data_IF_287234012939
#
_entry.id   IF_287234012939
#
_cell.length_a   1.000
_cell.length_b   1.000
_cell.length_c   1.000
_cell.angle_alpha   90.00
_cell.angle_beta   90.00
_cell.angle_gamma   90.00
#
_symmetry.space_group_name_H-M   'P 1'
#
loop_
_entity.id
_entity.type
_entity.pdbx_description
1 polymer ?
#
# COMPACT_ATOMS: atom_id res chain seq x y z
N UNK A 1 -12.44 -3.56 9.60
CA UNK A 1 -12.23 -4.24 10.73
C UNK A 1 -11.05 -3.89 11.09
N UNK A 2 -10.62 -3.32 12.43
CA UNK A 2 -9.57 -2.86 13.59
C UNK A 2 -8.78 -3.72 14.11
N UNK A 3 -7.74 -3.98 14.46
CA UNK A 3 -7.27 -4.75 15.76
C UNK A 3 -5.63 -3.90 16.28
N UNK A 4 -5.84 -3.86 17.77
CA UNK A 4 -4.61 -3.23 18.20
C UNK A 4 -3.54 -4.21 19.15
N UNK A 5 -2.29 -4.60 18.29
CA UNK A 5 -1.55 -5.29 19.02
C UNK A 5 -0.20 -4.82 19.33
N UNK A 6 0.65 -5.90 19.75
CA UNK A 6 2.14 -5.41 19.60
C UNK A 6 2.75 -6.61 18.50
N UNK A 7 3.47 -5.66 17.70
CA UNK A 7 4.17 -6.39 16.16
C UNK A 7 5.52 -6.34 16.42
N UNK A 8 6.34 -7.39 16.40
CA UNK A 8 7.90 -7.17 16.46
C UNK A 8 8.69 -7.20 14.64
N UNK A 9 9.35 -5.90 14.55
CA UNK A 9 9.62 -5.31 13.19
C UNK A 9 11.36 -6.55 12.99
N UNK A 10 10.75 -7.62 12.08
CA UNK A 10 11.80 -8.51 11.21
C UNK A 10 12.84 -7.99 10.99
N UNK A 11 12.94 -6.98 9.87
CA UNK A 11 13.98 -6.04 9.62
C UNK A 11 15.29 -5.29 10.28
N UNK A 12 14.73 -5.25 11.32
CA UNK A 12 15.19 -4.06 12.13
C UNK A 12 15.23 -4.46 13.83
N UNK A 13 15.98 -5.65 13.54
CA UNK A 13 16.28 -6.46 14.86
C UNK A 13 16.54 -5.80 16.48
N UNK A 14 17.28 -4.62 16.17
CA UNK A 14 17.15 -4.28 17.12
C UNK A 14 15.83 -2.98 17.72
N UNK A 15 14.81 -3.18 16.88
CA UNK A 15 13.98 -1.93 16.77
C UNK A 15 13.13 -2.77 17.99
N UNK A 16 12.62 -2.04 19.48
CA UNK A 16 11.81 -3.23 20.16
C UNK A 16 10.30 -3.28 19.74
N UNK A 17 9.51 -4.11 20.04
CA UNK A 17 8.15 -4.31 19.58
C UNK A 17 7.45 -3.22 20.13
N UNK A 18 6.84 -2.61 18.87
CA UNK A 18 5.62 -1.71 19.54
C UNK A 18 4.26 -2.41 19.36
N UNK A 19 3.52 -1.45 19.80
CA UNK A 19 1.96 -1.09 19.88
C UNK A 19 1.26 -0.47 18.75
N UNK A 20 0.70 -0.91 17.59
CA UNK A 20 0.18 -0.81 16.07
C UNK A 20 -1.20 -1.04 16.19
N UNK A 21 -1.97 0.03 15.20
CA UNK A 21 -2.89 -0.53 15.32
C UNK A 21 -3.03 -1.29 13.68
N UNK A 22 -3.74 -2.25 13.40
CA UNK A 22 -3.69 -3.23 11.98
C UNK A 22 -5.76 -2.71 11.60
N UNK A 23 -5.08 -2.17 10.50
CA UNK A 23 -6.12 -1.96 9.12
C UNK A 23 -6.35 -3.35 8.70
N UNK A 24 -6.79 -4.23 9.09
CA UNK A 24 -7.29 -5.46 8.36
C UNK A 24 -8.21 -5.27 7.75
N UNK A 25 -9.21 -4.62 7.79
CA UNK A 25 -10.11 -4.33 6.69
C UNK A 25 -11.07 -3.10 6.14
N UNK A 26 -11.09 -2.71 5.52
CA UNK A 26 -11.68 -1.38 5.31
C UNK A 26 -12.48 -1.47 3.89
N UNK A 27 -13.60 -1.04 4.21
CA UNK A 27 -14.56 -0.92 2.90
C UNK A 27 -15.02 0.41 2.93
N UNK A 28 -14.72 1.25 1.30
CA UNK A 28 -15.32 2.98 1.14
C UNK A 28 -16.85 2.56 0.67
N UNK A 29 -17.22 1.25 0.19
CA UNK A 29 -18.58 0.75 -0.46
C UNK A 29 -19.34 2.32 -0.23
N UNK A 30 -19.84 2.82 -1.74
CA UNK A 30 -20.77 4.11 -1.57
C UNK A 30 -22.24 3.27 -1.35
N UNK A 31 -22.93 3.66 0.02
CA UNK A 31 -24.11 3.07 0.37
C UNK A 31 -25.40 2.96 -0.26
N UNK A 32 -25.73 4.37 -0.44
CA UNK A 32 -26.67 5.25 -1.84
C UNK A 32 -26.50 5.05 -3.08
N UNK A 33 -25.29 4.09 -3.42
CA UNK A 33 -25.19 4.53 -5.12
C UNK A 33 -26.02 3.00 -6.04
N UNK A 34 -26.98 3.94 -6.58
CA UNK A 34 -27.92 2.93 -7.48
C UNK A 34 -27.83 2.65 -9.03
N UNK A 35 -26.63 3.29 -9.57
CA UNK A 35 -26.24 3.08 -11.12
C UNK A 35 -24.89 2.86 -10.94
N UNK A 36 -24.19 1.45 -10.91
CA UNK A 36 -23.15 0.98 -10.93
C UNK A 36 -22.70 0.88 -12.52
N UNK A 37 -21.41 1.07 -12.88
CA UNK A 37 -20.95 1.27 -14.07
C UNK A 37 -19.40 0.74 -13.93
N UNK A 38 -19.45 -0.69 -14.05
CA UNK A 38 -18.44 -1.75 -14.17
C UNK A 38 -17.28 -1.38 -14.77
N UNK A 39 -17.17 -0.73 -15.75
CA UNK A 39 -15.79 0.00 -16.48
C UNK A 39 -15.16 1.23 -15.47
N UNK A 40 -15.85 1.54 -14.69
CA UNK A 40 -15.24 2.52 -13.83
C UNK A 40 -14.87 1.91 -11.91
N UNK A 41 -15.43 0.55 -12.13
CA UNK A 41 -14.55 0.18 -10.67
C UNK A 41 -13.08 -0.22 -10.82
N UNK A 42 -13.07 -0.48 -9.83
CA UNK A 42 -11.33 -1.30 -9.41
C UNK A 42 -11.52 -2.77 -9.36
N UNK A 43 -10.52 -3.49 -9.22
CA UNK A 43 -10.59 -4.86 -9.31
C UNK A 43 -11.10 -4.97 -7.52
N UNK A 44 -11.84 -5.91 -7.46
CA UNK A 44 -12.76 -5.97 -5.93
C UNK A 44 -13.72 -5.27 -5.59
N UNK A 45 -14.11 -4.49 -6.25
CA UNK A 45 -15.13 -3.00 -6.54
C UNK A 45 -16.69 -3.95 -6.67
N UNK A 46 -17.34 -4.07 -5.95
CA UNK A 46 -18.83 -4.11 -6.20
C UNK A 46 -19.53 -2.80 -6.48
N UNK A 47 -19.08 -2.13 -6.07
CA UNK A 47 -19.48 -0.56 -5.67
C UNK A 47 -18.62 0.67 -5.81
N UNK A 48 -18.93 1.76 -6.30
CA UNK A 48 -17.56 2.68 -6.96
C UNK A 48 -17.43 2.93 -4.52
N UNK A 49 -16.39 3.61 -4.73
CA UNK A 49 -15.84 3.83 -3.22
C UNK A 49 -16.47 5.57 -3.17
N UNK A 50 -16.33 5.67 -1.81
CA UNK A 50 -17.03 6.80 -1.00
C UNK A 50 -16.33 8.01 -1.51
N UNK A 51 -15.04 8.05 -1.95
CA UNK A 51 -13.80 9.03 -1.83
C UNK A 51 -13.32 9.83 -1.27
N UNK A 52 -13.82 9.49 0.26
CA UNK A 52 -13.62 10.18 1.60
C UNK A 52 -12.28 8.79 2.41
N UNK A 53 -11.05 8.99 1.59
CA UNK A 53 -10.40 8.14 1.96
C UNK A 53 -8.93 8.71 3.13
N UNK A 54 -8.76 10.04 2.53
CA UNK A 54 -8.36 11.43 3.31
C UNK A 54 -9.05 10.96 4.80
N UNK A 55 -10.30 11.39 4.68
CA UNK A 55 -11.03 11.51 6.57
C UNK A 55 -10.56 10.48 7.17
N UNK A 56 -10.79 9.13 6.66
CA UNK A 56 -10.80 7.79 6.78
C UNK A 56 -8.96 7.86 7.74
N UNK A 57 -8.39 8.14 6.73
CA UNK A 57 -6.62 8.34 7.69
C UNK A 57 -6.43 8.73 8.58
N UNK A 58 -7.04 10.34 8.28
CA UNK A 58 -6.96 11.04 10.03
C UNK A 58 -7.64 10.35 10.74
N UNK A 59 -8.97 10.08 10.37
CA UNK A 59 -9.52 9.21 11.78
C UNK A 59 -9.21 8.11 12.46
N UNK A 60 -8.45 7.04 11.60
CA UNK A 60 -7.54 5.70 11.70
C UNK A 60 -6.23 6.47 12.60
N UNK A 61 -5.64 7.31 11.76
CA UNK A 61 -4.49 8.13 12.67
C UNK A 61 -4.78 8.61 14.18
N UNK A 62 -6.16 9.68 14.31
CA UNK A 62 -6.31 9.93 15.52
C UNK A 62 -6.86 9.14 16.49
N UNK A 63 -7.13 7.72 16.18
CA UNK A 63 -7.74 6.56 17.05
C UNK A 63 -5.97 5.94 17.77
N UNK A 64 -5.10 5.81 16.56
CA UNK A 64 -3.96 4.98 16.64
C UNK A 64 -3.37 5.92 17.90
N UNK A 65 -3.42 7.35 18.31
CA UNK A 65 -2.70 8.19 18.84
C UNK A 65 -3.53 8.41 20.11
N UNK A 66 -4.57 8.10 20.23
CA UNK A 66 -5.88 8.17 21.29
C UNK A 66 -5.93 6.58 21.97
N UNK A 67 -5.40 5.22 21.78
CA UNK A 67 -4.85 4.17 22.06
C UNK A 67 -3.68 3.90 22.51
N UNK A 68 -2.69 4.85 22.32
CA UNK A 68 -1.52 4.78 22.69
C UNK A 68 -0.46 4.31 21.81
N UNK A 69 -0.99 3.51 20.49
CA UNK A 69 -0.42 3.22 19.45
C UNK A 69 0.42 3.83 18.81
N UNK A 70 1.89 3.59 18.24
CA UNK A 70 2.86 4.12 17.81
C UNK A 70 2.91 4.48 16.53
N UNK A 71 1.80 4.07 16.10
CA UNK A 71 1.91 3.66 14.21
C UNK A 71 0.48 2.67 14.11
N UNK A 72 0.36 2.78 12.36
CA UNK A 72 -0.67 1.78 12.16
C UNK A 72 -0.36 1.03 10.76
N UNK A 73 -0.71 -0.11 10.56
CA UNK A 73 -0.59 -0.57 9.16
C UNK A 73 -1.11 -1.25 8.92
N UNK A 74 -1.75 -2.25 7.07
CA UNK A 74 -2.44 -2.45 6.45
C UNK A 74 -1.38 -3.42 5.62
N UNK A 75 -1.86 -4.18 4.74
CA UNK A 75 -1.78 -5.23 3.78
C UNK A 75 -2.47 -4.94 2.82
N UNK A 76 -2.43 -4.03 1.56
CA UNK A 76 -3.24 -3.36 0.33
C UNK A 76 -3.57 -4.88 -0.16
N UNK A 77 -4.62 -5.21 -0.59
CA UNK A 77 -5.19 -6.54 -1.54
C UNK A 77 -4.81 -6.81 -3.10
N UNK A 78 -5.27 -4.75 -2.98
CA UNK A 78 -5.22 -4.36 -4.66
C UNK A 78 -3.65 -3.22 -4.71
N UNK A 79 -3.35 -3.32 -5.95
CA UNK A 79 -2.66 -1.98 -6.15
C UNK A 79 -3.30 -0.57 -5.66
N UNK A 80 -4.52 -0.57 -6.12
CA UNK A 80 -4.72 1.00 -6.35
C UNK A 80 -5.17 1.16 -4.64
N UNK A 81 -5.58 0.04 -3.89
CA UNK A 81 -5.42 0.15 -2.26
C UNK A 81 -4.00 0.79 -1.91
N UNK A 82 -2.71 0.20 -2.55
CA UNK A 82 -1.80 0.55 -1.97
C UNK A 82 -1.63 2.11 -2.33
N UNK A 83 -1.87 2.29 -3.68
CA UNK A 83 -1.65 3.61 -3.60
C UNK A 83 -2.65 4.73 -2.86
N UNK A 84 -3.41 4.28 -2.68
CA UNK A 84 -4.49 5.14 -1.76
C UNK A 84 -3.36 5.50 -0.47
N UNK A 85 -3.28 4.42 0.06
CA UNK A 85 -2.26 4.19 1.87
C UNK A 85 -1.07 4.85 1.72
N UNK A 86 0.13 4.71 0.26
CA UNK A 86 0.77 5.45 -0.07
C UNK A 86 1.35 6.86 0.51
N UNK A 87 0.32 7.56 0.15
CA UNK A 87 0.26 8.73 0.65
C UNK A 87 0.85 8.92 2.51
N UNK A 88 0.69 8.26 3.43
CA UNK A 88 1.15 8.04 4.61
C UNK A 88 1.87 7.08 4.93
N UNK A 89 1.32 5.74 4.34
CA UNK A 89 1.63 4.34 4.90
C UNK A 89 2.55 4.01 3.91
N UNK A 90 3.94 3.27 3.84
CA UNK A 90 5.22 2.58 2.91
C UNK A 90 5.20 1.07 2.90
N UNK A 91 5.39 0.36 2.18
CA UNK A 91 5.63 -1.01 2.48
C UNK A 91 7.39 -1.27 3.38
N UNK A 92 7.04 -2.02 4.33
CA UNK A 92 7.84 -2.36 5.18
C UNK A 92 9.09 -3.16 4.47
N UNK A 93 8.34 -3.88 3.59
CA UNK A 93 9.75 -4.66 2.79
C UNK A 93 10.87 -3.64 1.76
N UNK A 94 11.60 -3.26 1.53
CA UNK A 94 12.17 -2.30 0.40
C UNK A 94 11.79 -2.42 -0.68
N UNK A 95 11.69 -4.43 -1.05
CA UNK A 95 11.90 -4.55 -2.43
C UNK A 95 10.09 -4.57 -3.09
N UNK A 96 9.38 -4.33 -1.82
CA UNK A 96 7.97 -4.45 -2.24
C UNK A 96 7.93 -2.85 -2.20
N UNK A 97 8.32 -2.06 -1.67
CA UNK A 97 8.26 -0.47 -1.65
C UNK A 97 8.87 -0.30 -2.87
N UNK A 98 10.47 -0.86 -3.71
CA UNK A 98 10.77 -0.43 -5.18
C UNK A 98 9.74 -0.91 -5.95
N UNK A 99 9.09 -2.25 -5.42
CA UNK A 99 8.10 -2.86 -7.05
C UNK A 99 7.18 -2.01 -7.11
N UNK A 100 6.33 -1.39 -5.95
CA UNK A 100 5.04 -0.20 -5.97
C UNK A 100 5.84 0.68 -6.66
N UNK A 101 7.01 1.63 -6.47
CA UNK A 101 7.32 2.61 -6.75
C UNK A 101 7.50 2.49 -8.78
N UNK A 102 8.40 1.15 -9.02
CA UNK A 102 8.53 0.81 -10.60
C UNK A 102 7.15 0.94 -11.06
N UNK A 103 6.13 0.19 -11.09
CA UNK A 103 4.69 0.07 -11.43
C UNK A 103 4.57 1.88 -11.09
N UNK A 104 4.72 2.64 -10.66
CA UNK A 104 4.31 4.12 -10.79
C UNK A 104 5.03 4.69 -11.76
N UNK A 105 6.21 4.13 -11.45
CA UNK A 105 7.12 5.21 -12.62
C UNK A 105 6.96 4.73 -13.95
N UNK A 106 7.05 3.80 -13.81
CA UNK A 106 6.76 3.25 -15.67
C UNK A 106 5.55 3.41 -16.24
N UNK A 107 4.42 3.09 -15.63
CA UNK A 107 2.84 2.81 -15.87
C UNK A 107 2.22 4.07 -15.76
N UNK A 108 2.42 5.42 -14.71
CA UNK A 108 1.73 6.49 -14.58
C UNK A 108 0.92 7.09 -15.38
N UNK A 109 1.60 6.95 -16.84
CA UNK A 109 0.26 7.67 -18.09
C UNK A 109 -1.00 6.66 -18.24
N UNK A 110 -1.23 5.42 -18.13
CA UNK A 110 -2.08 4.94 -18.13
C UNK A 110 -2.87 5.37 -16.83
N UNK A 111 -2.65 5.62 -15.53
CA UNK A 111 -3.41 6.23 -14.45
C UNK A 111 -3.92 4.73 -13.63
N UNK A 112 -4.05 5.37 -12.36
CA UNK A 112 -4.25 3.74 -11.41
C UNK A 112 -5.41 2.98 -11.84
N UNK A 113 -6.78 3.24 -12.26
CA UNK A 113 -7.53 1.96 -12.60
C UNK A 113 -6.97 1.37 -13.92
N UNK A 114 -6.74 1.69 -15.09
CA UNK A 114 -5.71 1.20 -15.61
C UNK A 114 -4.93 -0.06 -15.72
N UNK A 115 -3.91 0.76 -15.03
CA UNK A 115 -2.94 -0.61 -14.07
C UNK A 115 -3.36 -1.50 -12.91
N UNK A 116 -4.36 -1.02 -12.20
CA UNK A 116 -5.11 -2.30 -11.04
C UNK A 116 -5.58 -2.97 -12.43
N UNK A 117 -6.42 -2.85 -13.16
CA UNK A 117 -7.04 -3.87 -14.18
C UNK A 117 -6.04 -4.39 -15.12
N UNK A 118 -5.09 -4.30 -15.32
CA UNK A 118 -3.90 -4.76 -16.19
C UNK A 118 -3.48 -5.54 -15.30
N UNK A 119 -2.72 -5.06 -14.03
CA UNK A 119 -2.45 -6.19 -12.88
C UNK A 119 -3.13 -7.67 -13.05
N UNK A 120 -4.33 -7.28 -12.58
CA UNK A 120 -5.68 -8.22 -12.47
C UNK A 120 -5.96 -9.03 -13.54
N UNK A 121 -5.37 -8.56 -14.89
CA UNK A 121 -5.72 -9.53 -16.29
C UNK A 121 -4.42 -9.82 -16.54
N UNK A 122 -2.89 -10.03 -15.92
CA UNK A 122 -2.11 -10.56 -16.27
C UNK A 122 -1.03 -9.75 -17.57
N UNK A 123 -1.88 -8.42 -17.89
CA UNK A 123 -1.24 -7.64 -18.77
C UNK A 123 0.02 -6.57 -18.48
N UNK A 124 0.70 -6.76 -17.46
CA UNK A 124 1.83 -6.30 -16.84
C UNK A 124 2.68 -7.18 -17.29
N UNK A 125 3.91 -6.89 -17.95
CA UNK A 125 5.33 -7.64 -18.23
C UNK A 125 6.63 -7.00 -17.73
N UNK A 126 7.14 -7.58 -17.29
CA UNK A 126 8.67 -7.03 -16.34
C UNK A 126 9.86 -7.33 -17.82
N UNK A 127 10.89 -6.56 -17.37
CA UNK A 127 11.92 -6.37 -18.50
C UNK A 127 12.17 -7.80 -19.56
N UNK A 128 11.94 -8.99 -19.01
CA UNK A 128 12.24 -9.93 -19.43
C UNK A 128 10.62 -11.21 -20.29
N UNK A 129 9.68 -10.07 -20.52
CA UNK A 129 8.41 -10.64 -20.81
C UNK A 129 7.51 -11.50 -20.12
N UNK A 130 8.21 -11.76 -18.44
CA UNK A 130 7.37 -12.49 -17.69
C UNK A 130 5.97 -11.41 -17.38
N UNK A 131 4.93 -12.05 -17.00
CA UNK A 131 3.69 -11.20 -16.19
C UNK A 131 4.40 -11.42 -15.04
N UNK A 132 3.86 -10.58 -14.58
CA UNK A 132 3.70 -9.56 -13.12
C UNK A 132 2.63 -9.55 -12.69
N UNK A 133 2.49 -10.09 -11.51
CA UNK A 133 1.15 -10.42 -10.41
C UNK A 133 1.56 -9.30 -9.41
N UNK A 134 -0.11 -8.78 -9.04
CA UNK A 134 0.12 -7.97 -7.96
C UNK A 134 0.64 -8.77 -6.53
N UNK A 135 1.30 -8.61 -5.32
CA UNK A 135 1.94 -9.17 -4.40
C UNK A 135 1.79 -8.06 -3.58
N UNK A 136 0.92 -8.36 -2.77
CA UNK A 136 0.66 -7.50 -1.30
C UNK A 136 1.73 -7.56 -0.25
N UNK A 137 1.48 -6.86 0.64
CA UNK A 137 2.93 -6.57 1.63
C UNK A 137 2.73 -5.35 2.61
N UNK A 138 2.76 -5.70 3.47
CA UNK A 138 3.25 -4.82 5.25
C UNK A 138 3.29 -3.55 4.45
N UNK A 139 2.26 -2.62 4.61
CA UNK A 139 2.50 -0.92 4.71
C UNK A 139 2.18 -0.43 5.95
N UNK A 140 3.43 0.76 6.74
CA UNK A 140 3.48 0.82 8.04
C UNK A 140 3.15 2.37 7.59
N UNK A 141 2.40 2.74 8.54
CA UNK A 141 2.49 4.30 9.23
C UNK A 141 3.05 4.25 10.61
N UNK A 142 3.95 4.92 10.90
CA UNK A 142 4.61 5.41 12.12
C UNK A 142 4.37 6.85 12.78
N UNK A 143 4.23 6.79 13.99
CA UNK A 143 2.82 8.22 13.82
C UNK A 143 4.64 8.65 15.08
N UNK A 144 5.32 8.20 15.55
CA UNK A 144 6.69 8.31 16.65
C UNK A 144 7.64 8.43 15.40
N UNK A 145 8.32 9.47 15.79
CA UNK A 145 9.38 10.44 14.66
C UNK A 145 10.87 9.49 14.91
N UNK A 146 10.96 9.39 16.44
CA UNK A 146 12.27 8.75 16.84
C UNK A 146 12.25 6.70 16.11
N UNK A 147 11.01 6.83 16.77
CA UNK A 147 10.67 5.00 16.01
C UNK A 147 10.61 4.84 14.93
N UNK A 148 10.40 5.79 13.91
CA UNK A 148 10.42 5.73 12.62
C UNK A 148 11.65 6.00 12.45
N UNK A 149 12.66 6.50 12.87
CA UNK A 149 14.23 6.37 12.04
C UNK A 149 14.90 5.27 12.77
N UNK A 150 14.43 4.31 13.96
CA UNK A 150 14.99 3.00 14.24
C UNK A 150 14.28 2.34 12.71
N UNK A 151 13.42 2.32 12.33
CA UNK A 151 12.72 1.63 11.39
C UNK A 151 13.22 1.71 9.57
N UNK A 152 13.09 3.00 9.28
CA UNK A 152 13.40 3.81 8.28
C UNK A 152 14.92 4.10 7.89
N UNK A 153 15.59 3.28 8.21
CA UNK A 153 17.34 3.55 7.96
C UNK A 153 17.92 3.89 7.02
N UNK A 154 19.00 4.17 6.97
CA UNK A 154 19.43 4.69 5.40
C UNK A 154 19.73 3.03 4.81
N UNK A 155 20.04 2.12 5.09
CA UNK A 155 19.94 1.09 4.82
C UNK A 155 18.50 0.25 3.74
N UNK A 156 17.80 0.68 4.41
CA UNK A 156 16.20 0.39 3.97
C UNK A 156 15.84 1.18 2.72
N UNK A 157 16.58 2.56 2.71
CA UNK A 157 16.61 3.32 1.47
C UNK A 157 17.34 2.78 0.39
N UNK A 158 18.92 2.57 0.95
CA UNK A 158 19.90 2.01 0.02
C UNK A 158 19.16 0.59 -1.02
N UNK A 159 18.74 -0.16 -0.30
CA UNK A 159 17.90 -1.08 -0.53
C UNK A 159 16.59 -1.56 -1.78
N UNK A 160 15.45 0.26 -1.45
CA UNK A 160 14.49 0.30 -2.39
C UNK A 160 15.46 0.74 -3.90
N UNK A 161 16.78 1.43 -3.35
CA UNK A 161 16.99 2.03 -4.61
C UNK A 161 17.83 0.93 -5.53
N UNK A 162 18.46 -0.23 -4.77
CA UNK A 162 19.13 -1.00 -5.76
C UNK A 162 17.66 -2.04 -6.00
N UNK A 163 16.88 -2.17 -5.90
CA UNK A 163 15.72 -3.11 -5.71
C UNK A 163 15.04 -2.34 -7.44
N UNK A 164 15.03 -1.16 -7.07
CA UNK A 164 14.06 -0.27 -8.16
C UNK A 164 14.81 0.03 -9.56
N UNK A 165 16.36 -0.09 -9.40
CA UNK A 165 17.34 -0.20 -10.49
C UNK A 165 17.02 -1.42 -11.59
N UNK A 166 16.79 -2.16 -11.11
CA UNK A 166 16.61 -3.48 -11.65
C UNK A 166 14.84 -3.89 -11.99
N UNK A 167 13.99 -2.95 -11.92
CA UNK A 167 13.00 -3.40 -12.15
C UNK A 167 12.45 -2.39 -13.37
N UNK A 168 11.72 -3.00 -14.29
CA UNK A 168 11.05 -2.55 -15.65
C UNK A 168 9.94 -3.00 -15.52
N UNK A 169 8.83 -2.32 -16.35
CA UNK A 169 7.37 -2.67 -16.37
C UNK A 169 6.71 -2.17 -17.86
N UNK A 170 6.15 -2.91 -18.58
CA UNK A 170 5.39 -2.55 -19.62
C UNK A 170 3.90 -2.98 -19.60
N UNK A 171 3.20 -2.23 -20.01
CA UNK A 171 2.07 -2.82 -19.83
C UNK A 171 1.71 -3.11 -21.84
N UNK A 172 1.35 -4.41 -21.80
CA UNK A 172 0.43 -5.10 -23.26
C UNK A 172 -1.02 -4.53 -23.05
N UNK A 173 -1.23 -4.10 -24.31
CA UNK A 173 -3.00 -4.25 -24.56
C UNK A 173 -3.28 -5.92 -24.76
#
# INVERSE_FOLDING_TARGET
RLKLSHFRFRLNLGAPSRKLLYIDWLMTRHPKAHKVRPERLFPGQDMPGLGIFSEISDFVFNMALGVGAKGAFNIPEYFHDAVLFHRQFRFYEPAREAFFRALIRDLRKHGVRQISQALSEGRIKDQDGQEVNWEPGEMIHLIDPDFGDMIWTRDYFTRIVRHLKRLRFTMVD
#
